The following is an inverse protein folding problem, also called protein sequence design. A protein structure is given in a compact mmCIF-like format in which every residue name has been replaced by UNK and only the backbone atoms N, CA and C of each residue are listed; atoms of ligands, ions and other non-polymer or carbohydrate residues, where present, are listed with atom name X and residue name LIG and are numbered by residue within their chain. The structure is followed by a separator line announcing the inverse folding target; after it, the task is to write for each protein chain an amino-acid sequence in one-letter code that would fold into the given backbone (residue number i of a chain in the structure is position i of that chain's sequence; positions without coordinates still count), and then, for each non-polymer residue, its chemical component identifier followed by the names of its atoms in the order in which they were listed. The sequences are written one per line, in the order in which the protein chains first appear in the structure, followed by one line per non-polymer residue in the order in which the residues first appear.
data_IF_849502278250
#
_entry.id   IF_849502278250
#
_cell.length_a   1.000
_cell.length_b   1.000
_cell.length_c   1.000
_cell.angle_alpha   90.00
_cell.angle_beta   90.00
_cell.angle_gamma   90.00
#
_symmetry.space_group_name_H-M   'P 1'
#
loop_
_entity.id
_entity.type
_entity.pdbx_description
1 polymer ?
#
# COMPACT_ATOMS: atom_id res chain seq x y z
N UNK A 1 1.94 -46.03 -36.05
CA UNK A 1 2.70 -44.84 -35.38
C UNK A 1 1.46 -43.73 -34.60
N UNK A 2 1.38 -44.01 -33.47
CA UNK A 2 0.70 -42.75 -32.55
C UNK A 2 1.26 -42.70 -31.64
N UNK A 3 1.85 -41.04 -32.01
CA UNK A 3 2.81 -40.27 -31.41
C UNK A 3 2.13 -39.31 -29.98
N UNK A 4 2.20 -40.20 -29.22
CA UNK A 4 1.65 -39.82 -27.53
C UNK A 4 2.34 -38.32 -27.48
N UNK A 5 2.10 -37.36 -27.81
CA UNK A 5 2.34 -35.96 -27.31
C UNK A 5 2.37 -36.16 -25.65
N UNK A 6 3.05 -36.15 -24.67
CA UNK A 6 3.54 -36.04 -23.41
C UNK A 6 3.27 -34.40 -23.43
N UNK A 7 1.88 -34.00 -23.34
CA UNK A 7 2.08 -32.49 -22.19
C UNK A 7 3.03 -32.54 -21.11
N UNK A 8 4.01 -32.34 -21.08
CA UNK A 8 4.62 -31.73 -19.76
C UNK A 8 4.50 -30.58 -19.22
N UNK A 9 3.43 -30.67 -18.57
CA UNK A 9 2.73 -29.08 -17.37
C UNK A 9 4.28 -28.96 -16.43
N UNK A 10 4.65 -28.00 -16.98
CA UNK A 10 5.56 -27.63 -15.54
C UNK A 10 4.70 -27.01 -14.89
N UNK A 11 5.09 -28.22 -13.36
CA UNK A 11 4.66 -27.60 -11.89
C UNK A 11 5.46 -26.38 -12.17
N UNK A 12 5.57 -25.38 -12.44
CA UNK A 12 6.34 -24.33 -11.68
C UNK A 12 6.23 -24.49 -10.25
N UNK A 13 6.82 -24.34 -8.94
CA UNK A 13 6.29 -23.89 -7.67
C UNK A 13 5.86 -22.22 -8.13
N UNK A 14 4.67 -22.46 -7.65
CA UNK A 14 4.03 -20.82 -7.24
C UNK A 14 4.57 -20.53 -6.15
N UNK A 15 5.62 -19.15 -6.01
CA UNK A 15 5.95 -18.96 -4.77
C UNK A 15 5.08 -18.14 -4.12
N UNK A 16 4.46 -18.21 -2.71
CA UNK A 16 4.02 -17.27 -1.72
C UNK A 16 4.02 -16.71 -0.84
N UNK A 17 3.99 -14.99 -1.41
CA UNK A 17 4.59 -14.04 -0.75
C UNK A 17 3.11 -14.42 0.70
N UNK A 18 3.52 -14.29 2.25
CA UNK A 18 2.43 -14.53 3.14
C UNK A 18 3.23 -13.21 4.35
N UNK A 19 2.25 -12.55 4.51
CA UNK A 19 2.18 -11.33 5.68
C UNK A 19 0.44 -10.95 6.38
N UNK A 20 1.07 -10.83 7.36
CA UNK A 20 -0.07 -10.41 8.43
C UNK A 20 -0.05 -8.77 8.40
N UNK A 21 -0.99 -8.06 8.56
CA UNK A 21 -1.34 -6.55 8.78
C UNK A 21 -2.07 -6.76 9.63
N UNK A 22 -1.52 -5.90 10.89
CA UNK A 22 -2.04 -5.15 11.95
C UNK A 22 -2.35 -3.59 11.62
N UNK A 23 -3.45 -3.56 11.16
CA UNK A 23 -4.04 -1.93 10.95
C UNK A 23 -4.54 -1.53 12.26
N UNK A 24 -3.95 -0.49 12.74
CA UNK A 24 -3.88 0.59 14.45
C UNK A 24 -3.08 1.95 13.94
N UNK A 25 -3.78 2.67 14.92
CA UNK A 25 -3.73 4.15 15.08
C UNK A 25 -2.45 4.08 15.73
N UNK A 26 -1.53 5.11 15.95
CA UNK A 26 -0.11 4.99 15.94
C UNK A 26 0.27 6.70 16.28
N UNK A 27 0.86 7.03 17.05
CA UNK A 27 1.41 8.45 17.51
C UNK A 27 2.66 8.34 16.64
N UNK A 28 2.96 9.71 16.02
CA UNK A 28 4.33 9.17 15.08
C UNK A 28 4.58 10.86 14.84
N UNK A 29 5.76 11.41 14.68
CA UNK A 29 6.53 12.38 13.99
C UNK A 29 7.45 12.58 12.93
N UNK A 30 7.00 12.01 12.04
CA UNK A 30 7.94 11.51 10.43
C UNK A 30 8.19 12.59 10.17
N UNK A 31 8.19 13.70 10.48
CA UNK A 31 8.30 15.77 10.05
C UNK A 31 8.70 16.23 11.32
N UNK A 32 8.81 15.73 12.29
CA UNK A 32 8.69 16.26 14.22
C UNK A 32 7.80 17.04 14.50
N UNK A 33 6.99 16.74 13.98
CA UNK A 33 5.26 17.18 14.61
C UNK A 33 4.91 15.62 14.70
N UNK A 34 4.80 15.38 16.54
CA UNK A 34 3.71 14.41 16.46
C UNK A 34 2.51 14.36 16.41
N UNK A 35 1.79 13.53 15.76
CA UNK A 35 0.17 13.47 15.31
C UNK A 35 0.11 12.03 15.31
N UNK A 36 -1.47 11.42 15.40
CA UNK A 36 -2.22 10.05 15.08
C UNK A 36 -1.71 9.57 13.63
N UNK A 37 -1.27 8.42 13.11
CA UNK A 37 -0.80 8.19 12.10
C UNK A 37 -1.68 6.73 12.16
N UNK A 38 -1.98 6.21 11.07
CA UNK A 38 -2.64 5.13 10.59
C UNK A 38 -1.26 4.07 9.82
N UNK A 39 -1.08 2.95 10.28
CA UNK A 39 -0.56 1.77 10.33
C UNK A 39 -0.59 0.72 9.97
N UNK A 40 0.64 -0.12 9.14
CA UNK A 40 0.69 -1.33 9.20
C UNK A 40 1.71 -1.96 10.22
N UNK A 41 1.87 -2.74 10.91
CA UNK A 41 2.47 -3.48 11.74
C UNK A 41 3.25 -2.40 12.91
N UNK A 42 3.18 -1.20 13.02
CA UNK A 42 3.54 -0.13 13.64
C UNK A 42 4.55 0.84 12.59
N UNK A 43 4.57 0.20 11.22
CA UNK A 43 5.58 0.86 10.45
C UNK A 43 5.15 2.26 9.91
N UNK A 44 5.94 2.69 9.80
CA UNK A 44 5.80 4.15 8.96
C UNK A 44 7.48 4.65 8.37
N UNK A 45 7.37 4.43 6.84
CA UNK A 45 6.13 4.31 6.19
C UNK A 45 5.55 2.46 6.05
N UNK A 46 4.77 2.51 5.50
CA UNK A 46 3.97 1.13 5.76
C UNK A 46 4.83 -0.12 4.95
N UNK A 47 4.79 -1.25 5.63
CA UNK A 47 5.81 -2.38 4.86
C UNK A 47 6.38 -2.55 3.60
N UNK A 48 7.49 -2.50 2.55
CA UNK A 48 7.34 -2.28 1.63
C UNK A 48 7.05 -3.77 0.92
N UNK A 49 6.52 -4.17 -0.34
CA UNK A 49 5.66 -6.17 -0.52
C UNK A 49 7.28 -5.85 -1.81
N UNK A 50 7.83 -6.99 -2.28
CA UNK A 50 8.52 -6.74 -2.46
C UNK A 50 8.85 -8.14 -3.23
N UNK A 51 8.04 -8.56 -4.82
CA UNK A 51 7.52 -10.16 -4.81
C UNK A 51 8.52 -10.33 -6.29
N UNK A 52 8.18 -11.20 -7.36
CA UNK A 52 8.47 -11.66 -8.84
C UNK A 52 7.37 -11.87 -8.88
N UNK A 53 6.77 -11.41 -10.38
CA UNK A 53 6.06 -11.84 -11.47
C UNK A 53 6.22 -13.02 -11.43
N UNK A 54 4.60 -13.15 -11.22
CA UNK A 54 4.17 -15.49 -11.01
C UNK A 54 4.04 -15.51 -9.62
N UNK A 55 4.68 -14.59 -8.59
CA UNK A 55 4.15 -15.17 -7.33
C UNK A 55 2.83 -14.52 -6.53
N UNK A 56 2.28 -15.52 -5.72
CA UNK A 56 1.15 -15.32 -4.90
C UNK A 56 0.94 -14.28 -4.15
N UNK A 57 0.29 -13.10 -3.84
CA UNK A 57 0.53 -12.46 -2.89
C UNK A 57 -1.17 -13.30 -1.71
N UNK A 58 -0.57 -13.38 -0.96
CA UNK A 58 -1.51 -13.89 0.40
C UNK A 58 -1.41 -13.00 1.43
N UNK A 59 -2.06 -11.39 2.21
CA UNK A 59 -2.33 -10.87 3.01
C UNK A 59 -3.31 -10.89 4.03
N UNK A 60 -2.95 -11.69 5.12
CA UNK A 60 -4.26 -11.47 6.10
C UNK A 60 -4.18 -10.07 6.88
N UNK A 61 -5.02 -9.34 6.80
CA UNK A 61 -5.53 -8.35 7.03
C UNK A 61 -6.13 -8.13 8.50
N UNK A 62 -5.59 -7.56 9.60
CA UNK A 62 -6.63 -7.84 10.64
C UNK A 62 -6.93 -6.25 11.53
N UNK A 63 -7.97 -5.80 10.59
CA UNK A 63 -8.62 -4.39 11.46
C UNK A 63 -8.58 -4.37 12.73
N UNK A 64 -7.39 -3.48 13.64
CA UNK A 64 -7.76 -3.31 14.92
C UNK A 64 -8.17 -1.79 14.87
N UNK A 65 -8.74 -1.06 14.18
CA UNK A 65 -9.28 0.30 14.50
C UNK A 65 -10.54 0.54 15.01
N UNK A 66 -11.17 1.40 15.66
CA UNK A 66 -12.69 1.26 16.18
C UNK A 66 -13.64 2.08 14.63
N UNK A 67 -12.78 1.54 13.32
CA UNK A 67 -13.32 1.93 12.07
C UNK A 67 -13.17 1.09 11.11
N UNK A 68 -14.05 0.96 10.36
CA UNK A 68 -13.50 0.20 9.25
C UNK A 68 -12.54 0.84 8.01
N UNK A 69 -12.29 -0.34 7.48
CA UNK A 69 -11.13 -0.53 6.47
C UNK A 69 -10.83 -1.48 5.08
N UNK A 70 -10.28 -1.37 4.32
CA UNK A 70 -10.07 -2.40 3.16
C UNK A 70 -8.65 -1.72 2.28
N UNK A 71 -8.04 -2.50 1.73
CA UNK A 71 -6.75 -2.19 1.54
C UNK A 71 -7.07 -2.15 -0.08
N UNK A 72 -6.71 -1.55 -0.98
CA UNK A 72 -6.49 -1.68 -2.76
C UNK A 72 -5.01 -1.65 -3.00
N UNK A 73 -4.91 -2.57 -4.04
CA UNK A 73 -3.52 -2.79 -4.96
C UNK A 73 -3.58 -1.95 -6.36
N UNK A 74 -3.21 -0.39 -5.69
CA UNK A 74 -2.98 0.30 -6.57
C UNK A 74 -2.05 0.09 -8.28
N UNK A 75 -3.09 -0.12 -9.33
CA UNK A 75 -2.51 -0.31 -10.91
C UNK A 75 -2.48 -1.83 -10.95
N UNK A 76 -3.05 -2.40 -10.18
CA UNK A 76 -2.98 -4.52 -10.43
C UNK A 76 -4.71 -4.16 -11.06
N UNK A 77 -4.53 -5.57 -11.97
CA UNK A 77 -5.55 -5.34 -13.08
C UNK A 77 -6.51 -6.57 -12.51
N UNK A 78 -5.96 -7.11 -11.41
CA UNK A 78 -6.70 -7.96 -9.76
C UNK A 78 -7.19 -8.73 -11.38
N UNK A 79 -6.60 -9.60 -12.37
CA UNK A 79 -7.28 -10.40 -13.51
C UNK A 79 -7.99 -11.80 -12.79
N UNK A 80 -8.84 -11.99 -12.72
CA UNK A 80 -9.28 -13.28 -12.43
C UNK A 80 -9.63 -13.44 -10.82
N UNK A 81 -9.43 -12.04 -9.73
CA UNK A 81 -8.96 -11.66 -8.92
C UNK A 81 -10.18 -10.31 -8.12
N UNK A 82 -11.11 -9.72 -8.90
CA UNK A 82 -12.16 -8.67 -8.78
C UNK A 82 -11.95 -8.48 -7.32
N UNK A 83 -12.55 -9.46 -6.78
CA UNK A 83 -13.08 -9.68 -4.94
C UNK A 83 -12.32 -9.74 -4.14
N UNK A 84 -11.17 -9.53 -4.53
CA UNK A 84 -9.42 -8.95 -4.03
C UNK A 84 -8.87 -7.71 -4.39
N UNK A 85 -9.77 -6.75 -5.06
CA UNK A 85 -8.98 -5.52 -5.53
C UNK A 85 -9.56 -4.59 -4.62
N UNK A 86 -10.57 -4.88 -2.96
CA UNK A 86 -10.03 -3.66 -2.00
C UNK A 86 -10.73 -2.09 -2.11
N UNK A 87 -11.67 -1.99 -3.01
CA UNK A 87 -12.95 -1.16 -2.88
C UNK A 87 -14.19 -1.30 -2.60
N UNK A 88 -14.41 -1.19 -0.65
CA UNK A 88 -15.53 -1.54 -0.16
C UNK A 88 -17.03 -0.58 -1.20
N UNK A 89 -18.22 -1.34 -0.83
CA UNK A 89 -19.16 -1.01 -1.73
C UNK A 89 -19.11 -0.98 -3.65
N UNK A 90 -17.95 -1.44 -4.10
CA UNK A 90 -18.17 -2.35 -5.33
C UNK A 90 -17.49 -3.44 -5.98
N UNK A 91 -16.39 -4.06 -5.12
CA UNK A 91 -15.62 -5.24 -5.48
C UNK A 91 -15.50 -5.99 -3.77
N UNK A 92 -15.73 -5.76 -2.25
CA UNK A 92 -15.87 -6.19 -1.74
C UNK A 92 -17.09 -4.90 -0.40
N UNK A 93 -17.32 -5.60 0.63
CA UNK A 93 -17.55 -4.79 2.17
C UNK A 93 -16.56 -4.36 2.92
N UNK A 94 -16.43 -3.30 2.83
CA UNK A 94 -15.68 -2.95 4.15
C UNK A 94 -15.55 -3.82 5.25
N UNK A 95 -14.02 -4.41 5.87
CA UNK A 95 -13.47 -4.99 6.89
C UNK A 95 -13.80 -4.53 7.80
N UNK A 96 -14.66 -4.60 9.09
CA UNK A 96 -15.25 -4.13 10.33
C UNK A 96 -14.23 -4.31 10.99
N UNK A 97 -14.26 -2.89 12.46
CA UNK A 97 -13.90 -3.04 13.86
C UNK A 97 -13.11 -4.82 14.37
N UNK A 98 -12.34 -5.29 14.36
CA UNK A 98 -11.91 -6.46 15.13
C UNK A 98 -12.51 -7.82 14.05
N UNK A 99 -12.59 -7.72 12.81
CA UNK A 99 -12.34 -8.25 11.94
C UNK A 99 -11.22 -8.22 10.93
N UNK A 100 -10.97 -9.81 10.06
CA UNK A 100 -9.60 -9.85 9.31
C UNK A 100 -10.10 -10.57 7.53
N UNK A 101 -9.35 -10.12 6.72
CA UNK A 101 -9.72 -10.39 5.45
C UNK A 101 -8.52 -11.23 5.12
N UNK A 102 -8.80 -12.02 3.81
CA UNK A 102 -6.97 -12.91 3.20
C UNK A 102 -7.64 -11.96 1.68
N UNK A 103 -6.36 -11.61 1.39
CA UNK A 103 -6.39 -10.56 0.58
C UNK A 103 -5.59 -11.39 -0.23
N UNK A 104 -5.87 -12.51 -1.16
CA UNK A 104 -5.05 -13.36 -2.61
C UNK A 104 -5.23 -13.01 -3.50
N UNK A 105 -4.14 -12.92 -4.66
CA UNK A 105 -3.97 -12.14 -5.84
C UNK A 105 -2.48 -13.10 -6.37
N UNK A 106 -2.79 -13.29 -7.63
CA UNK A 106 -1.41 -13.56 -8.90
C UNK A 106 -1.14 -12.30 -9.43
N UNK A 107 0.17 -12.25 -9.52
CA UNK A 107 0.96 -11.37 -10.04
C UNK A 107 1.54 -11.76 -11.65
N UNK A 108 1.52 -12.78 -11.86
CA UNK A 108 1.76 -13.30 -13.45
C UNK A 108 2.05 -12.56 -14.20
N UNK A 109 1.10 -11.87 -14.33
CA UNK A 109 0.73 -10.61 -15.91
C UNK A 109 1.15 -9.37 -15.69
N UNK A 110 1.74 -9.21 -14.33
CA UNK A 110 2.46 -7.70 -14.22
C UNK A 110 4.07 -7.65 -13.62
N UNK A 111 4.51 -6.55 -14.05
CA UNK A 111 6.08 -6.57 -12.92
C UNK A 111 6.24 -4.81 -13.49
N UNK A 112 6.96 -3.81 -12.18
CA UNK A 112 6.81 -2.36 -12.08
C UNK A 112 6.39 -2.66 -10.89
N UNK A 113 6.76 -0.62 -10.58
CA UNK A 113 6.58 0.01 -9.09
C UNK A 113 5.12 -0.12 -9.14
N UNK A 114 4.53 0.00 -7.95
CA UNK A 114 3.28 -0.02 -7.64
C UNK A 114 3.02 0.45 -6.21
N UNK A 115 1.95 0.50 -5.78
CA UNK A 115 1.84 0.26 -4.22
C UNK A 115 0.29 0.35 -3.85
N UNK A 116 0.10 0.26 -2.44
CA UNK A 116 -1.26 0.12 -1.80
C UNK A 116 -1.50 1.00 -0.81
N UNK A 117 -2.87 0.95 -0.69
CA UNK A 117 -3.49 2.08 0.24
C UNK A 117 -4.87 1.68 0.62
N UNK A 118 -5.30 1.87 1.97
CA UNK A 118 -7.00 1.76 2.41
C UNK A 118 -7.41 2.92 1.16
N UNK A 119 -8.71 2.16 0.32
CA UNK A 119 -9.22 2.21 -0.25
C UNK A 119 -10.70 3.08 0.55
N UNK A 120 -11.00 2.95 1.90
CA UNK A 120 -11.80 3.25 2.58
C UNK A 120 -11.74 4.92 3.47
N UNK A 121 -12.44 5.83 3.08
CA UNK A 121 -12.57 7.28 3.09
C UNK A 121 -11.22 7.90 2.74
N UNK A 122 -11.13 8.76 3.60
CA UNK A 122 -9.20 9.44 3.24
C UNK A 122 -8.61 8.74 4.45
N UNK A 123 -8.17 7.39 4.65
CA UNK A 123 -7.58 6.70 5.39
C UNK A 123 -5.82 6.63 5.13
N UNK A 124 -6.07 6.74 3.80
CA UNK A 124 -4.25 6.65 3.17
C UNK A 124 -3.68 8.01 3.33
N UNK A 125 -5.19 8.98 3.68
CA UNK A 125 -4.29 10.55 3.67
C UNK A 125 -3.48 10.69 5.16
N UNK A 126 -3.81 9.66 5.89
CA UNK A 126 -3.76 9.67 7.38
C UNK A 126 -2.12 8.64 7.68
N UNK A 127 -1.91 8.33 6.71
CA UNK A 127 -0.62 7.14 6.41
C UNK A 127 -0.91 5.61 6.12
N UNK A 128 -1.84 5.67 6.11
CA UNK A 128 -2.26 3.74 5.61
C UNK A 128 -2.06 3.63 4.30
N UNK A 129 -0.72 3.90 3.57
CA UNK A 129 -0.23 3.02 2.44
C UNK A 129 1.33 3.01 2.10
N UNK A 130 1.73 2.17 1.23
CA UNK A 130 2.76 1.39 1.01
C UNK A 130 3.47 0.96 -0.07
N UNK A 131 4.23 0.43 -0.57
CA UNK A 131 4.89 -0.07 -1.56
C UNK A 131 4.98 -1.01 -1.72
N UNK A 132 4.73 -1.31 -3.52
CA UNK A 132 4.68 -2.75 -4.07
C UNK A 132 5.55 -2.87 -4.72
N UNK A 133 6.46 -3.57 -4.84
CA UNK A 133 7.11 -3.82 -6.47
C UNK A 133 7.12 -5.27 -7.05
N UNK A 134 7.07 -5.31 -7.84
CA UNK A 134 6.66 -6.86 -8.43
C UNK A 134 8.24 -6.56 -9.49
N UNK A 135 9.19 -7.49 -9.21
CA UNK A 135 9.94 -7.72 -10.34
C UNK A 135 9.72 -9.02 -11.42
N UNK A 136 10.43 -8.22 -12.36
CA UNK A 136 10.41 -9.12 -13.67
C UNK A 136 11.86 -10.44 -13.56
N UNK A 137 11.62 -11.14 -13.40
CA UNK A 137 13.50 -11.93 -13.31
C UNK A 137 13.91 -12.29 -14.43
N UNK A 138 13.54 -11.77 -15.47
CA UNK A 138 13.87 -11.83 -16.71
C UNK A 138 13.70 -10.03 -17.74
N UNK A 139 13.90 -8.85 -16.35
CA UNK A 139 13.93 -7.79 -16.60
C UNK A 139 15.53 -6.96 -17.92
N UNK A 140 14.53 -7.49 -19.14
CA UNK A 140 15.24 -6.72 -20.37
C UNK A 140 16.38 -5.48 -19.76
N UNK A 141 15.86 -4.94 -18.75
CA UNK A 141 16.93 -3.54 -19.03
C UNK A 141 17.67 -3.77 -17.91
N UNK A 142 18.39 -5.26 -16.87
CA UNK A 142 19.07 -4.78 -15.94
C UNK A 142 20.45 -5.07 -16.46
N UNK A 143 20.69 -5.17 -17.45
CA UNK A 143 22.46 -4.68 -17.84
C UNK A 143 22.63 -2.90 -17.42
N UNK A 144 21.56 -2.29 -18.11
CA UNK A 144 21.29 -1.26 -18.38
C UNK A 144 22.10 0.10 -16.77
N UNK A 145 21.73 -0.73 -15.59
CA UNK A 145 21.93 -0.36 -14.24
C UNK A 145 22.67 -1.12 -13.05
N UNK A 146 23.29 -0.66 -12.23
CA UNK A 146 23.70 -1.33 -11.32
C UNK A 146 22.53 -1.47 -10.04
N UNK A 147 22.11 -0.62 -9.63
CA UNK A 147 21.31 -0.25 -8.70
C UNK A 147 19.91 0.38 -8.80
N UNK A 148 19.26 -0.26 -7.46
CA UNK A 148 17.62 0.43 -7.70
C UNK A 148 17.60 0.68 -6.55
N UNK A 149 16.83 2.20 -6.69
CA UNK A 149 16.30 3.10 -5.18
C UNK A 149 14.72 3.01 -5.25
N UNK A 150 13.94 2.89 -3.83
CA UNK A 150 12.88 3.30 -3.82
C UNK A 150 12.49 4.65 -3.58
N UNK A 151 11.77 5.48 -4.24
CA UNK A 151 11.44 6.59 -3.63
C UNK A 151 10.17 7.07 -3.44
N UNK A 152 9.35 6.59 -2.17
CA UNK A 152 8.41 7.08 -2.16
C UNK A 152 8.13 8.60 -1.57
N UNK A 153 7.06 9.44 -2.43
CA UNK A 153 6.78 10.98 -1.88
C UNK A 153 5.05 10.90 -1.66
N UNK A 154 5.44 12.08 -0.59
CA UNK A 154 3.90 11.94 0.07
C UNK A 154 3.66 13.53 0.36
N UNK A 155 2.96 14.17 0.60
CA UNK A 155 2.19 15.39 1.14
C UNK A 155 1.53 15.01 2.19
N UNK A 156 2.19 15.57 3.28
CA UNK A 156 1.72 15.18 5.01
C UNK A 156 0.63 16.34 5.61
N UNK A 157 0.22 16.05 6.46
CA UNK A 157 -0.67 17.23 7.06
C UNK A 157 -0.48 16.79 9.02
N UNK A 158 -0.44 17.75 9.59
CA UNK A 158 -0.95 17.65 10.92
C UNK A 158 -2.18 17.44 11.52
N UNK A 159 -3.30 18.02 10.42
CA UNK A 159 -4.55 17.67 10.85
C UNK A 159 -5.20 16.29 10.38
N UNK A 160 -5.55 15.25 11.10
CA UNK A 160 -5.84 14.25 10.48
C UNK A 160 -6.79 14.34 9.16
N UNK A 161 -6.99 13.39 8.36
CA UNK A 161 -8.10 13.71 7.09
C UNK A 161 -9.25 13.43 7.43
N UNK A 162 -9.86 12.84 8.24
CA UNK A 162 -11.47 13.24 8.76
C UNK A 162 -11.89 14.62 8.91
N UNK A 163 -11.03 15.36 9.66
CA UNK A 163 -11.21 16.33 9.90
C UNK A 163 -11.19 17.16 8.46
N UNK A 164 -10.21 17.12 8.16
CA UNK A 164 -10.21 17.64 6.13
C UNK A 164 -11.14 17.57 5.64
N UNK A 165 -11.75 16.27 5.23
CA UNK A 165 -12.87 15.55 4.99
C UNK A 165 -14.23 16.73 5.06
N UNK A 166 -14.07 16.64 6.64
CA UNK A 166 -15.30 18.02 6.83
C UNK A 166 -15.51 18.95 6.79
N UNK A 167 -14.12 19.63 6.37
CA UNK A 167 -14.05 20.96 6.31
C UNK A 167 -14.33 21.16 4.62
N UNK A 168 -13.66 20.04 3.85
CA UNK A 168 -13.83 20.42 2.05
C UNK A 168 -15.56 20.05 2.05
N UNK A 169 -16.21 19.45 2.61
CA UNK A 169 -17.12 19.00 2.03
C UNK A 169 -18.12 20.32 2.44
N UNK A 170 -17.68 21.19 3.02
CA UNK A 170 -18.96 22.79 2.65
C UNK A 170 -18.76 23.47 1.75
N UNK A 171 -19.38 24.21 1.30
CA UNK A 171 -19.36 24.78 -0.31
C UNK A 171 -18.40 25.95 0.20
N UNK A 172 -17.82 26.32 -0.92
CA UNK A 172 -16.54 27.00 -1.06
C UNK A 172 -15.72 27.32 -0.24
N UNK A 173 -15.11 25.85 0.31
CA UNK A 173 -13.74 25.69 0.84
C UNK A 173 -12.48 25.46 0.03
N UNK A 174 -11.43 25.53 -0.32
CA UNK A 174 -10.79 25.17 -0.68
C UNK A 174 -9.84 23.86 -0.34
N UNK A 175 -8.89 23.35 -1.21
CA UNK A 175 -8.45 22.45 -0.43
C UNK A 175 -7.52 22.59 0.66
N UNK A 176 -7.22 21.46 1.27
CA UNK A 176 -6.22 21.66 2.24
C UNK A 176 -4.65 21.79 1.81
N UNK A 177 -4.05 22.69 2.65
CA UNK A 177 -2.64 23.22 1.95
C UNK A 177 -2.11 22.26 3.26
N UNK A 178 -0.94 21.54 2.65
CA UNK A 178 -0.36 20.33 3.30
C UNK A 178 0.99 21.41 4.21
N UNK A 179 1.51 20.86 5.19
CA UNK A 179 2.27 21.51 6.42
C UNK A 179 3.89 21.02 5.74
N UNK A 180 4.02 19.84 5.00
CA UNK A 180 5.24 19.54 4.78
C UNK A 180 4.79 18.85 3.53
N UNK A 181 6.40 17.93 2.91
CA UNK A 181 5.95 16.72 2.23
C UNK A 181 7.37 16.12 3.16
N UNK A 182 6.96 14.07 2.82
CA UNK A 182 7.43 13.09 3.64
C UNK A 182 8.46 12.37 2.27
N UNK A 183 9.74 12.39 2.22
CA UNK A 183 10.63 11.47 1.42
C UNK A 183 10.82 10.14 2.23
N UNK A 184 9.92 8.72 1.61
CA UNK A 184 10.28 7.76 2.88
C UNK A 184 10.02 7.90 3.70
N UNK A 185 9.01 8.86 4.14
CA UNK A 185 8.42 8.64 5.49
C UNK A 185 9.15 9.62 6.42
N UNK A 186 9.62 10.52 5.95
CA UNK A 186 10.74 11.62 6.55
C UNK A 186 10.37 12.82 6.26
N UNK A 187 9.87 13.47 7.01
CA UNK A 187 10.36 15.41 6.66
C UNK A 187 10.74 16.07 7.45
N UNK A 188 10.61 17.59 7.20
CA UNK A 188 11.19 18.86 8.50
C UNK A 188 9.70 19.56 8.38
N UNK A 189 9.36 19.51 9.92
CA UNK A 189 8.62 20.87 10.02
C UNK A 189 9.57 21.92 10.68
N UNK A 190 9.52 23.72 10.84
CA UNK A 190 9.49 24.79 11.50
C UNK A 190 11.07 24.15 12.15
N UNK A 191 12.01 23.79 11.50
CA UNK A 191 13.50 23.31 12.38
C UNK A 191 14.38 24.57 11.39
N UNK A 192 15.56 24.73 12.21
CA UNK A 192 16.62 25.69 11.63
C UNK A 192 17.25 24.84 10.64
N UNK A 193 17.88 26.07 10.00
CA UNK A 193 18.59 25.54 8.82
C UNK A 193 20.04 24.15 8.87
N UNK A 194 20.28 23.90 10.54
CA UNK A 194 20.81 22.83 11.17
C UNK A 194 19.73 21.81 11.15
N UNK A 195 18.60 21.63 10.94
CA UNK A 195 17.51 20.63 11.23
C UNK A 195 17.29 20.42 13.23
N UNK A 196 17.79 21.59 13.63
CA UNK A 196 17.39 21.66 15.25
C UNK A 196 15.71 21.61 15.21
N UNK A 197 15.09 20.46 15.38
CA UNK A 197 13.55 20.28 15.80
C UNK A 197 13.34 19.73 17.17
#
# INVERSE_FOLDING_TARGET
NILFFALLYRIENINVYNAVFHIRWFNASPDTYERPVLTINDQIPAPTIIVNQGDLINITLINELSEPTAIHWHGLSQRNSLHMDGVPGVTQCEILPGQSFIYTYSTENQSGTYWYHSHYTMQYGDGLKGILIIKDPNDPWKSFYQDEEILQITDWYHIPAYIHLKTYLYPGTLDPIPDTALINGIGQFNCDLNRQC
#
